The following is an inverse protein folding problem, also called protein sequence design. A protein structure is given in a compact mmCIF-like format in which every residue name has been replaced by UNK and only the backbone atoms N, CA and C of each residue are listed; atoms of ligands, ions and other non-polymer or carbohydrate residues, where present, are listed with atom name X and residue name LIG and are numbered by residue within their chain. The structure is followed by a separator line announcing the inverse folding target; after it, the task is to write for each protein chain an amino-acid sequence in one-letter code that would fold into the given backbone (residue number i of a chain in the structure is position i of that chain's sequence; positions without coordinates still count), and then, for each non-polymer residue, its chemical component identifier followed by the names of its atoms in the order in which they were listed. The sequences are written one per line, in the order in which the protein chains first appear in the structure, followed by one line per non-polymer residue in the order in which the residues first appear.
data_IF_287494490562
#
_entry.id   IF_287494490562
#
_cell.length_a   1.000
_cell.length_b   1.000
_cell.length_c   1.000
_cell.angle_alpha   90.00
_cell.angle_beta   90.00
_cell.angle_gamma   90.00
#
_symmetry.space_group_name_H-M   'P 1'
#
loop_
_entity.id
_entity.type
_entity.pdbx_description
1 polymer ?
#
# COMPACT_ATOMS: atom_id res chain seq x y z
N UNK A 1 37.24 -3.95 -15.41
CA UNK A 1 36.75 -2.71 -14.20
C UNK A 1 35.36 -2.42 -14.87
N UNK A 2 34.29 -2.57 -14.39
CA UNK A 2 33.25 -1.34 -14.50
C UNK A 2 33.38 -0.28 -14.97
N UNK A 3 32.83 0.30 -15.90
CA UNK A 3 32.76 1.74 -16.20
C UNK A 3 32.32 2.37 -14.87
N UNK A 4 32.64 3.65 -14.43
CA UNK A 4 31.63 4.38 -13.64
C UNK A 4 30.25 5.24 -13.76
N UNK A 5 29.49 5.17 -13.05
CA UNK A 5 28.23 6.01 -13.09
C UNK A 5 28.11 6.78 -13.55
N UNK A 6 27.11 7.96 -14.32
CA UNK A 6 27.35 9.21 -14.23
C UNK A 6 27.37 10.01 -13.01
N UNK A 7 26.69 9.53 -11.89
CA UNK A 7 26.72 10.05 -10.74
C UNK A 7 28.20 9.96 -10.14
N UNK A 8 29.07 8.71 -9.99
CA UNK A 8 30.14 8.62 -9.56
C UNK A 8 31.19 9.50 -10.74
N UNK A 9 31.05 9.78 -11.58
CA UNK A 9 31.65 11.14 -12.30
C UNK A 9 31.63 11.95 -11.59
N UNK A 10 30.23 12.27 -11.25
CA UNK A 10 30.34 13.72 -10.63
C UNK A 10 30.95 13.89 -9.79
N UNK A 11 31.24 13.06 -8.21
CA UNK A 11 31.60 12.90 -7.05
C UNK A 11 32.88 12.61 -7.47
N UNK A 12 33.33 12.26 -8.55
CA UNK A 12 35.23 12.46 -8.69
C UNK A 12 35.64 13.74 -9.17
N UNK A 13 34.59 14.48 -10.08
CA UNK A 13 35.03 15.36 -10.64
C UNK A 13 35.15 16.73 -9.18
N UNK A 14 34.57 16.24 -8.28
CA UNK A 14 34.71 16.85 -7.24
C UNK A 14 35.87 16.91 -6.17
N UNK A 15 36.73 15.76 -6.89
CA UNK A 15 37.94 15.13 -6.54
C UNK A 15 37.64 14.47 -5.01
N UNK A 16 36.56 13.85 -4.77
CA UNK A 16 36.12 13.01 -3.82
C UNK A 16 36.24 11.41 -4.29
N UNK A 17 37.03 11.05 -3.11
CA UNK A 17 37.58 9.10 -3.54
C UNK A 17 36.74 8.30 -3.14
N UNK A 18 36.56 7.68 -3.90
CA UNK A 18 35.92 6.75 -4.15
C UNK A 18 35.58 5.79 -3.07
N UNK A 19 34.39 5.64 -1.87
CA UNK A 19 33.97 4.44 -0.68
C UNK A 19 34.55 5.21 0.59
N UNK A 20 34.91 6.93 0.59
CA UNK A 20 34.96 7.56 1.52
C UNK A 20 33.20 7.79 1.91
N UNK A 21 33.26 8.66 3.10
CA UNK A 21 31.97 9.22 3.69
C UNK A 21 31.67 10.11 2.83
N UNK A 22 32.28 11.49 2.62
CA UNK A 22 32.26 12.44 2.16
C UNK A 22 32.28 11.83 0.14
N UNK A 23 32.20 10.85 -0.43
CA UNK A 23 31.80 10.91 -1.69
C UNK A 23 30.57 9.65 -1.65
N UNK A 24 30.18 8.63 -0.93
CA UNK A 24 28.96 8.58 -0.38
C UNK A 24 27.76 9.63 -0.18
N UNK A 25 28.13 10.40 0.24
CA UNK A 25 26.98 11.67 0.25
C UNK A 25 26.91 12.39 -0.49
N UNK A 26 27.88 12.44 -1.45
CA UNK A 26 28.06 13.34 -2.90
C UNK A 26 26.86 12.69 -3.76
N UNK A 27 27.30 10.89 -3.65
CA UNK A 27 26.51 10.31 -4.58
C UNK A 27 24.97 9.98 -4.15
N UNK A 28 24.63 9.89 -2.83
CA UNK A 28 23.48 10.45 -2.63
C UNK A 28 22.93 11.70 -2.92
N UNK A 29 23.51 12.81 -2.89
CA UNK A 29 23.05 14.63 -3.28
C UNK A 29 22.89 14.49 -4.81
N UNK A 30 23.78 13.76 -5.58
CA UNK A 30 23.60 13.91 -7.02
C UNK A 30 21.97 12.49 -7.58
N UNK A 31 22.10 11.52 -7.19
CA UNK A 31 20.82 11.03 -7.29
C UNK A 31 19.82 11.92 -7.09
N UNK A 32 19.54 12.05 -5.43
CA UNK A 32 18.28 12.83 -5.26
C UNK A 32 18.29 14.49 -6.08
N UNK A 33 18.85 15.06 -6.53
CA UNK A 33 19.21 16.46 -7.54
C UNK A 33 18.57 15.74 -8.91
N UNK A 34 18.79 14.29 -9.28
CA UNK A 34 18.45 13.94 -10.70
C UNK A 34 17.39 13.35 -11.05
N UNK A 35 16.94 13.15 -9.81
CA UNK A 35 15.67 12.48 -9.69
C UNK A 35 14.54 13.32 -10.29
N UNK A 36 13.95 12.42 -11.12
CA UNK A 36 12.53 13.45 -12.20
C UNK A 36 11.66 13.40 -11.23
N UNK A 37 10.50 14.47 -11.44
CA UNK A 37 9.23 14.07 -10.09
C UNK A 37 8.46 12.41 -10.88
N UNK A 38 8.85 12.01 -11.92
CA UNK A 38 8.58 10.84 -11.72
C UNK A 38 9.02 9.24 -10.73
N UNK A 39 9.96 9.83 -10.72
CA UNK A 39 10.97 9.07 -10.54
C UNK A 39 10.68 9.34 -8.36
N UNK A 40 10.41 10.31 -7.98
CA UNK A 40 10.06 10.72 -7.28
C UNK A 40 8.51 10.24 -6.59
N UNK A 41 7.59 10.39 -7.68
CA UNK A 41 6.35 9.65 -7.52
C UNK A 41 6.37 8.01 -7.70
N UNK A 42 7.10 7.56 -7.97
CA UNK A 42 7.54 6.01 -7.90
C UNK A 42 8.28 5.83 -6.80
N UNK A 43 9.18 6.46 -6.27
CA UNK A 43 10.14 6.05 -5.18
C UNK A 43 8.70 6.34 -3.66
N UNK A 44 7.83 7.26 -3.95
CA UNK A 44 6.94 7.55 -2.73
C UNK A 44 6.21 6.13 -2.87
N UNK A 45 5.82 5.91 -4.01
CA UNK A 45 4.53 4.80 -4.16
C UNK A 45 5.16 3.48 -3.68
N UNK A 46 6.20 3.41 -3.80
CA UNK A 46 7.40 1.62 -3.70
C UNK A 46 6.92 1.83 -1.90
N UNK A 47 7.59 2.95 -1.10
CA UNK A 47 7.36 3.20 -0.11
C UNK A 47 6.28 3.22 0.78
N UNK A 48 4.93 3.94 0.18
CA UNK A 48 3.63 3.71 0.53
C UNK A 48 3.12 2.33 0.57
N UNK A 49 3.54 1.90 -0.56
CA UNK A 49 3.14 -0.12 -0.92
C UNK A 49 2.71 -0.78 0.36
N UNK A 50 1.50 -1.34 0.83
CA UNK A 50 1.68 -2.15 2.25
C UNK A 50 1.70 -3.70 1.47
N UNK A 51 2.42 -4.49 2.44
CA UNK A 51 1.25 -6.06 1.67
C UNK A 51 0.18 -6.22 1.95
N UNK A 52 0.17 -7.67 1.13
CA UNK A 52 -1.48 -7.98 1.40
C UNK A 52 -2.39 -7.83 2.50
N UNK A 53 -1.47 -9.04 3.85
CA UNK A 53 -1.84 -9.18 5.03
C UNK A 53 -2.24 -7.96 5.73
N UNK A 54 -1.57 -6.78 5.74
CA UNK A 54 -1.99 -5.86 6.23
C UNK A 54 -2.94 -4.97 5.53
N UNK A 55 -3.13 -4.69 4.08
CA UNK A 55 -4.38 -4.28 3.60
C UNK A 55 -5.67 -5.00 3.95
N UNK A 56 -5.33 -6.19 4.02
CA UNK A 56 -6.58 -6.71 4.40
C UNK A 56 -7.16 -6.74 6.02
N UNK A 57 -5.93 -6.67 7.09
CA UNK A 57 -6.36 -6.31 8.67
C UNK A 57 -6.74 -4.95 8.12
N UNK A 58 -6.54 -3.78 7.84
CA UNK A 58 -6.92 -2.32 7.93
C UNK A 58 -8.28 -2.92 6.78
N UNK A 59 -9.17 -3.17 5.62
CA UNK A 59 -9.74 -3.23 5.43
C UNK A 59 -10.74 -4.05 6.41
N UNK A 60 -10.37 -5.00 6.99
CA UNK A 60 -11.70 -5.94 7.84
C UNK A 60 -11.89 -5.11 9.13
N UNK A 61 -11.36 -4.49 9.42
CA UNK A 61 -11.33 -2.90 10.40
C UNK A 61 -12.42 -2.42 10.27
N UNK A 62 -12.02 -1.64 9.14
CA UNK A 62 -12.75 -0.66 8.59
C UNK A 62 -14.65 -0.98 8.09
N UNK A 63 -14.31 -2.03 7.55
CA UNK A 63 -15.56 -3.07 6.90
C UNK A 63 -16.81 -3.27 7.90
N UNK A 64 -16.17 -3.39 9.15
CA UNK A 64 -16.63 -4.33 10.21
C UNK A 64 -17.65 -2.81 10.82
N UNK A 65 -16.66 -2.00 11.22
CA UNK A 65 -17.60 -0.79 11.36
C UNK A 65 -18.61 -0.21 10.83
N UNK A 66 -18.34 -0.48 9.66
CA UNK A 66 -19.09 0.01 8.42
C UNK A 66 -20.39 -0.53 7.99
N UNK A 67 -20.53 -2.09 8.12
CA UNK A 67 -21.52 -2.79 7.39
C UNK A 67 -22.47 -2.86 8.29
N UNK A 68 -22.83 -2.17 9.11
CA UNK A 68 -24.36 -1.84 9.24
C UNK A 68 -25.12 -3.51 10.39
N UNK A 69 -24.38 -3.88 9.98
CA UNK A 69 -24.92 -5.30 10.49
C UNK A 69 -23.80 -5.76 11.70
N UNK A 70 -23.71 -6.61 12.80
CA UNK A 70 -22.97 -7.72 13.02
C UNK A 70 -22.32 -8.43 12.48
N UNK A 71 -21.07 -8.10 12.53
CA UNK A 71 -20.28 -9.67 11.38
C UNK A 71 -20.26 -10.94 12.12
N UNK A 72 -20.68 -11.54 12.19
CA UNK A 72 -19.95 -13.30 12.54
C UNK A 72 -19.19 -13.65 12.44
N UNK A 73 -18.84 -13.65 10.82
CA UNK A 73 -17.30 -14.26 10.55
C UNK A 73 -17.31 -13.99 8.96
N UNK A 74 -15.78 -13.24 9.03
CA UNK A 74 -15.15 -13.76 7.95
C UNK A 74 -14.82 -14.49 6.91
N UNK A 75 -15.27 -15.23 5.84
CA UNK A 75 -15.87 -15.97 4.73
C UNK A 75 -14.66 -16.13 3.71
N UNK A 76 -14.34 -15.47 3.35
CA UNK A 76 -13.40 -15.25 2.12
C UNK A 76 -12.66 -13.88 2.11
N UNK A 77 -11.60 -13.97 1.44
CA UNK A 77 -10.70 -12.43 0.88
C UNK A 77 -10.26 -12.99 -0.26
N UNK A 78 -10.09 -11.45 -0.47
CA UNK A 78 -9.47 -11.45 -2.47
C UNK A 78 -8.55 -9.95 -2.08
N UNK A 79 -7.30 -9.84 -2.19
CA UNK A 79 -6.69 -8.60 -2.25
C UNK A 79 -6.20 -8.64 -4.07
N UNK A 80 -6.08 -7.52 -4.35
CA UNK A 80 -5.84 -7.30 -6.11
C UNK A 80 -5.16 -5.81 -6.00
N UNK A 81 -4.06 -5.72 -6.52
CA UNK A 81 -3.29 -4.00 -7.00
C UNK A 81 -1.84 -4.32 -6.00
N UNK A 82 -1.21 -3.15 -6.49
CA UNK A 82 -0.12 -2.86 -6.14
C UNK A 82 0.32 -1.80 -5.24
N UNK A 83 0.12 -0.89 -5.78
CA UNK A 83 0.19 0.96 -4.82
C UNK A 83 -0.94 0.90 -4.63
N UNK A 84 -2.19 0.66 -5.26
CA UNK A 84 -3.63 0.66 -4.93
C UNK A 84 -3.74 -0.64 -5.09
N UNK A 85 -4.26 -0.96 -3.82
CA UNK A 85 -4.67 -2.31 -3.05
C UNK A 85 -6.53 -2.15 -3.26
N UNK A 86 -6.83 -2.96 -4.21
CA UNK A 86 -8.48 -3.33 -3.93
C UNK A 86 -8.47 -4.77 -3.40
N UNK A 87 -9.13 -4.69 -1.77
CA UNK A 87 -9.97 -5.48 -1.01
C UNK A 87 -10.97 -6.04 -1.05
N UNK A 88 -11.57 -7.22 -1.61
CA UNK A 88 -13.02 -7.58 -1.40
C UNK A 88 -12.81 -8.96 -0.28
N UNK A 89 -13.78 -8.54 0.88
CA UNK A 89 -14.16 -9.43 2.07
C UNK A 89 -15.70 -10.25 1.79
N UNK A 90 -15.44 -11.28 2.01
CA UNK A 90 -16.92 -11.74 1.98
C UNK A 90 -17.37 -12.09 3.81
N UNK A 91 -18.22 -11.41 3.97
CA UNK A 91 -19.03 -11.50 5.71
C UNK A 91 -20.59 -12.31 5.52
N UNK A 92 -20.51 -13.03 6.78
CA UNK A 92 -21.51 -13.65 7.34
C UNK A 92 -22.21 -12.81 8.61
N UNK A 93 -23.69 -12.12 8.24
CA UNK A 93 -23.81 -11.10 8.87
C UNK A 93 -25.37 -11.42 9.73
N UNK A 94 -25.48 -10.65 10.64
CA UNK A 94 -27.12 -10.93 11.63
C UNK A 94 -27.88 -10.44 11.04
N UNK A 95 -29.01 -10.39 10.39
CA UNK A 95 -30.00 -10.08 10.32
C UNK A 95 -31.21 -9.90 10.95
N UNK A 96 -31.43 -10.89 11.70
CA UNK A 96 -32.34 -11.31 12.47
C UNK A 96 -33.06 -10.11 13.59
N UNK A 97 -32.37 -8.90 13.81
CA UNK A 97 -33.02 -7.85 14.14
C UNK A 97 -33.69 -6.72 13.12
N UNK A 98 -33.83 -6.74 11.82
CA UNK A 98 -34.38 -6.77 10.71
C UNK A 98 -35.91 -8.01 10.19
N UNK A 99 -35.45 -8.55 9.96
CA UNK A 99 -36.27 -9.49 9.86
C UNK A 99 -35.88 -11.28 10.98
N UNK A 100 -36.83 -11.40 11.81
CA UNK A 100 -36.37 -12.63 12.83
C UNK A 100 -36.38 -14.22 11.93
N UNK A 101 -36.85 -14.29 10.28
CA UNK A 101 -36.77 -15.36 9.73
C UNK A 101 -35.40 -14.74 8.89
N UNK A 102 -34.43 -14.53 8.82
CA UNK A 102 -33.48 -14.30 8.09
C UNK A 102 -31.89 -14.51 9.47
N UNK A 103 -31.98 -15.84 9.21
CA UNK A 103 -30.71 -16.94 10.43
C UNK A 103 -29.30 -16.45 10.03
N UNK A 104 -28.74 -16.53 8.58
CA UNK A 104 -27.86 -15.81 7.96
C UNK A 104 -27.56 -14.88 6.38
N UNK A 105 -27.36 -13.97 6.23
CA UNK A 105 -26.75 -13.51 5.45
C UNK A 105 -25.61 -13.09 4.96
N UNK A 106 -25.07 -13.01 3.59
CA UNK A 106 -23.68 -12.72 3.34
C UNK A 106 -23.51 -11.30 2.58
N UNK A 107 -22.44 -10.28 3.13
CA UNK A 107 -22.03 -9.10 2.42
C UNK A 107 -21.06 -9.27 1.81
N UNK A 108 -20.24 -8.12 0.87
CA UNK A 108 -19.20 -8.26 0.87
C UNK A 108 -18.83 -6.73 0.80
N UNK A 109 -17.75 -6.32 2.05
CA UNK A 109 -16.82 -5.50 1.98
C UNK A 109 -16.00 -4.97 0.83
N UNK A 110 -15.70 -4.05 -0.08
CA UNK A 110 -14.89 -3.40 -0.82
C UNK A 110 -13.90 -2.23 -0.30
N UNK A 111 -12.81 -2.76 0.06
CA UNK A 111 -12.10 -1.67 0.27
C UNK A 111 -11.06 -1.33 -0.81
N UNK A 112 -10.85 0.14 -1.05
CA UNK A 112 -9.88 0.42 -1.79
C UNK A 112 -8.70 1.03 -0.93
N UNK A 113 -7.46 0.79 -1.25
CA UNK A 113 -6.56 1.59 -0.16
C UNK A 113 -5.28 1.83 -0.68
N UNK A 114 -4.72 3.02 0.01
CA UNK A 114 -3.58 3.68 -1.45
C UNK A 114 -2.47 3.67 0.17
N UNK A 115 -1.74 2.46 0.20
CA UNK A 115 -1.00 2.71 1.22
C UNK A 115 -1.83 2.15 2.51
N UNK A 116 -1.36 2.15 3.52
CA UNK A 116 -2.37 2.29 4.49
C UNK A 116 -4.07 2.95 5.07
N UNK A 117 -4.09 4.16 4.00
CA UNK A 117 -5.44 4.53 4.01
C UNK A 117 -6.40 3.78 3.14
N UNK A 118 -7.41 3.96 3.32
CA UNK A 118 -8.97 3.47 2.97
C UNK A 118 -9.34 5.06 2.23
N UNK A 119 -9.35 4.43 0.95
CA UNK A 119 -9.74 5.88 -0.10
C UNK A 119 -10.92 5.52 -0.54
N UNK A 120 -11.30 4.70 -1.17
CA UNK A 120 -12.88 4.59 -1.18
C UNK A 120 -13.35 2.74 -0.55
N UNK A 121 -14.76 2.78 -0.31
CA UNK A 121 -15.40 2.10 0.47
C UNK A 121 -16.90 1.61 -0.27
N UNK A 122 -17.12 0.08 -0.26
CA UNK A 122 -18.46 -0.09 -0.59
C UNK A 122 -18.80 -1.54 -0.19
N UNK A 123 -19.97 -1.76 -0.09
CA UNK A 123 -20.84 -2.90 0.54
C UNK A 123 -21.96 -3.10 -0.42
N UNK A 124 -21.36 -4.45 -0.58
CA UNK A 124 -22.94 -5.44 -1.72
C UNK A 124 -23.40 -6.59 -0.57
#
# INVERSE_FOLDING_TARGET
MPKPSREELICLASNLTPGTQEFNQCLAMVKVSEMTEEDYRKERERRETIGDGLAEEICDGFARDRMGYPVKKKVSRRVTGDYEKTVKITYEIDRTQENPQVILAYRNGICTLRGSKVVDFKVD
#
